data_IF_358344324439
#
_entry.id   IF_358344324439
#
_cell.length_a   1.000
_cell.length_b   1.000
_cell.length_c   1.000
_cell.angle_alpha   90.00
_cell.angle_beta   90.00
_cell.angle_gamma   90.00
#
_symmetry.space_group_name_H-M   'P 1'
#
loop_
_entity.id
_entity.type
_entity.pdbx_description
1 polymer ?
#
# COMPACT_ATOMS: atom_id res chain seq x y z
N UNK A 1 -16.53 21.59 -37.08
CA UNK A 1 -15.25 20.79 -36.60
C UNK A 1 -14.56 21.42 -36.88
N UNK A 2 -13.40 20.93 -36.15
CA UNK A 2 -11.69 21.40 -36.42
C UNK A 2 -10.71 20.38 -37.52
N UNK A 3 -10.02 20.81 -38.20
CA UNK A 3 -9.50 19.85 -39.20
C UNK A 3 -7.88 19.97 -38.26
N UNK A 4 -7.76 18.47 -38.21
CA UNK A 4 -6.70 17.93 -37.47
C UNK A 4 -4.90 18.44 -38.08
N UNK A 5 -5.25 18.21 -38.93
CA UNK A 5 -4.13 18.58 -40.45
C UNK A 5 -3.58 19.70 -40.24
N UNK A 6 -4.75 20.81 -40.78
CA UNK A 6 -4.36 22.02 -40.78
C UNK A 6 -5.01 23.49 -39.82
N UNK A 7 -5.64 22.62 -38.63
CA UNK A 7 -6.49 23.59 -37.70
C UNK A 7 -7.10 24.74 -38.17
N UNK A 8 -8.02 24.49 -39.87
CA UNK A 8 -9.24 25.40 -39.67
C UNK A 8 -10.39 24.63 -39.78
N UNK A 9 -11.29 25.51 -38.74
CA UNK A 9 -12.74 25.08 -38.81
C UNK A 9 -13.59 25.09 -40.10
N UNK A 10 -14.24 24.21 -39.98
CA UNK A 10 -14.63 24.02 -41.30
C UNK A 10 -16.13 24.18 -40.85
N UNK A 11 -17.16 23.48 -41.47
CA UNK A 11 -18.87 23.17 -41.34
C UNK A 11 -19.05 21.84 -41.22
N UNK A 12 -19.78 21.31 -40.40
CA UNK A 12 -20.47 20.28 -39.91
C UNK A 12 -21.14 18.84 -41.24
N UNK A 13 -21.09 19.89 -42.78
CA UNK A 13 -21.15 19.04 -43.33
C UNK A 13 -20.16 18.57 -44.44
N UNK A 14 -19.19 19.17 -44.38
CA UNK A 14 -18.13 19.04 -45.54
C UNK A 14 -17.10 17.14 -45.11
N UNK A 15 -17.00 16.77 -46.32
CA UNK A 15 -16.29 15.44 -46.33
C UNK A 15 -15.01 15.62 -46.54
N UNK A 16 -14.48 17.06 -47.07
CA UNK A 16 -12.82 17.29 -47.38
C UNK A 16 -12.88 18.92 -46.57
N UNK A 17 -11.62 18.65 -46.15
CA UNK A 17 -11.41 20.32 -45.56
C UNK A 17 -10.37 20.98 -46.87
N UNK A 18 -11.51 22.34 -46.80
CA UNK A 18 -11.45 22.79 -48.25
C UNK A 18 -9.55 23.39 -48.04
N UNK A 19 -8.87 23.34 -47.42
CA UNK A 19 -7.54 24.18 -47.09
C UNK A 19 -6.14 23.25 -47.48
N UNK A 20 -6.67 21.49 -46.75
CA UNK A 20 -5.22 20.93 -46.90
C UNK A 20 -6.33 19.42 -47.47
N UNK A 21 -7.19 19.27 -47.70
CA UNK A 21 -7.83 18.41 -48.83
C UNK A 21 -8.10 17.30 -47.65
N UNK A 22 -8.05 17.02 -46.50
CA UNK A 22 -8.01 15.85 -45.22
C UNK A 22 -9.24 15.33 -45.33
N UNK A 23 -9.04 14.06 -45.45
CA UNK A 23 -10.76 13.31 -45.29
C UNK A 23 -11.24 14.08 -44.14
N UNK A 24 -12.21 14.02 -44.08
CA UNK A 24 -13.35 14.94 -42.25
C UNK A 24 -13.75 13.56 -41.66
N UNK A 25 -14.82 12.65 -42.86
CA UNK A 25 -15.36 11.95 -42.50
C UNK A 25 -15.06 10.67 -41.28
N UNK A 26 -13.43 10.21 -41.66
CA UNK A 26 -12.54 9.20 -40.99
C UNK A 26 -12.45 10.01 -39.31
N UNK A 27 -12.19 11.25 -39.67
CA UNK A 27 -12.44 11.48 -38.03
C UNK A 27 -13.59 11.52 -37.27
N UNK A 28 -14.72 12.36 -38.24
CA UNK A 28 -16.16 12.20 -37.42
C UNK A 28 -16.02 10.60 -37.13
N UNK A 29 -16.32 9.84 -37.84
CA UNK A 29 -16.60 8.24 -37.21
C UNK A 29 -15.38 7.74 -35.84
N UNK A 30 -14.22 8.31 -36.22
CA UNK A 30 -13.50 7.84 -34.82
C UNK A 30 -14.13 9.22 -33.43
N UNK A 31 -14.57 10.27 -33.63
CA UNK A 31 -15.30 10.84 -32.64
C UNK A 31 -16.65 10.05 -32.04
N UNK A 32 -16.85 9.81 -33.04
CA UNK A 32 -18.90 9.59 -33.07
C UNK A 32 -18.55 8.15 -32.03
N UNK A 33 -18.02 7.10 -32.67
CA UNK A 33 -17.30 6.07 -32.28
C UNK A 33 -16.57 6.14 -30.46
N UNK A 34 -15.72 6.69 -30.38
CA UNK A 34 -15.36 7.49 -29.02
C UNK A 34 -16.31 7.69 -27.88
N UNK A 35 -17.22 8.67 -28.45
CA UNK A 35 -18.25 9.62 -27.47
C UNK A 35 -19.35 8.41 -26.78
N UNK A 36 -19.15 6.84 -27.66
CA UNK A 36 -20.12 6.32 -27.12
C UNK A 36 -19.65 5.12 -25.79
N UNK A 37 -19.37 5.86 -24.59
CA UNK A 37 -19.75 5.54 -23.36
C UNK A 37 -18.74 4.47 -22.82
N UNK A 38 -17.23 4.80 -22.78
CA UNK A 38 -16.61 4.14 -21.90
C UNK A 38 -15.08 5.13 -22.11
N UNK A 39 -16.40 5.97 -20.67
CA UNK A 39 -15.23 6.62 -19.47
C UNK A 39 -14.27 5.95 -19.70
N UNK A 40 -12.98 5.53 -19.64
CA UNK A 40 -11.17 4.86 -19.22
C UNK A 40 -11.01 5.45 -17.62
N UNK A 41 -11.81 5.21 -16.88
CA UNK A 41 -11.71 5.52 -15.52
C UNK A 41 -10.42 5.23 -14.96
N UNK A 42 -9.82 6.45 -15.33
CA UNK A 42 -8.31 6.85 -14.80
C UNK A 42 -8.22 6.47 -13.11
N UNK A 43 -9.39 6.93 -12.59
CA UNK A 43 -9.48 6.70 -10.77
C UNK A 43 -9.13 5.16 -10.75
N UNK A 44 -9.43 4.09 -11.01
CA UNK A 44 -9.15 2.65 -10.95
C UNK A 44 -7.96 1.86 -11.48
N UNK A 45 -7.40 2.73 -12.21
CA UNK A 45 -6.15 2.00 -12.58
C UNK A 45 -5.03 2.82 -11.55
N UNK A 46 -4.03 1.58 -11.34
CA UNK A 46 -2.75 1.80 -10.28
C UNK A 46 -1.81 3.11 -10.50
N UNK A 47 -2.10 4.27 -11.22
CA UNK A 47 -1.59 5.22 -11.37
C UNK A 47 -2.02 6.36 -10.12
N UNK A 48 -3.14 6.09 -9.93
CA UNK A 48 -4.23 6.56 -9.13
C UNK A 48 -3.35 6.68 -7.13
N UNK A 49 -3.23 4.88 -7.57
CA UNK A 49 -2.90 4.20 -6.48
C UNK A 49 -1.03 4.84 -5.89
N UNK A 50 -0.08 5.02 -7.01
CA UNK A 50 0.87 5.98 -7.15
C UNK A 50 1.01 7.13 -6.34
N UNK A 51 0.11 7.86 -6.77
CA UNK A 51 0.07 9.24 -5.96
C UNK A 51 -0.64 9.97 -4.93
N UNK A 52 -1.20 8.89 -3.91
CA UNK A 52 -1.51 8.65 -2.92
C UNK A 52 0.20 8.83 -1.63
N UNK A 53 -0.20 9.59 -0.91
CA UNK A 53 0.73 9.67 0.01
C UNK A 53 1.04 8.90 0.81
N UNK A 54 2.52 8.38 1.08
CA UNK A 54 3.28 7.24 2.01
C UNK A 54 2.29 6.98 3.52
N UNK A 55 1.47 8.07 4.26
CA UNK A 55 0.83 8.34 5.20
C UNK A 55 -0.94 7.45 5.12
N UNK A 56 -1.34 8.16 3.49
CA UNK A 56 -2.79 7.28 3.14
C UNK A 56 -2.64 5.78 2.95
N UNK A 57 -1.30 5.14 2.28
CA UNK A 57 -1.14 3.70 2.02
C UNK A 57 -1.43 2.98 3.61
N UNK A 58 -0.56 3.44 4.22
CA UNK A 58 -0.21 3.34 5.74
C UNK A 58 -1.42 3.24 6.42
N UNK A 59 -2.37 4.06 6.40
CA UNK A 59 -3.52 3.72 6.84
C UNK A 59 -4.51 3.01 6.40
N UNK A 60 -4.62 3.08 5.30
CA UNK A 60 -5.53 2.07 4.08
C UNK A 60 -4.95 0.55 4.16
N UNK A 61 -3.44 -0.04 4.75
CA UNK A 61 -3.06 -1.03 4.63
C UNK A 61 -3.39 -1.60 6.26
N UNK A 62 -3.37 -0.27 7.66
CA UNK A 62 -3.82 -0.79 8.41
C UNK A 62 -5.36 -0.76 8.94
N UNK A 63 -6.33 -0.49 7.82
CA UNK A 63 -7.39 -0.64 7.64
C UNK A 63 -8.17 -1.96 7.40
N UNK A 64 -7.10 -2.59 6.12
CA UNK A 64 -7.09 -3.88 5.51
C UNK A 64 -6.91 -4.89 6.62
N UNK A 65 -5.54 -4.72 7.14
CA UNK A 65 -5.34 -5.33 8.19
C UNK A 65 -6.21 -5.67 8.95
N UNK A 66 -6.98 -5.18 9.69
CA UNK A 66 -8.54 -4.92 9.85
C UNK A 66 -9.38 -5.59 9.50
N UNK A 67 -9.94 -5.55 8.12
CA UNK A 67 -11.12 -6.17 7.42
C UNK A 67 -10.26 -7.59 7.37
N UNK A 68 -9.26 -7.87 6.79
CA UNK A 68 -8.75 -9.47 6.29
C UNK A 68 -8.77 -10.15 7.18
N UNK A 69 -8.30 -9.81 8.70
CA UNK A 69 -7.87 -10.58 9.94
C UNK A 69 -7.00 -11.41 9.85
N UNK A 70 -6.13 -10.53 9.30
CA UNK A 70 -4.44 -11.09 8.77
C UNK A 70 -4.10 -11.27 10.32
N UNK A 71 -3.99 -12.79 10.54
CA UNK A 71 -3.29 -13.31 11.78
C UNK A 71 -2.00 -13.64 11.01
N UNK A 72 -1.10 -13.04 12.49
CA UNK A 72 0.57 -13.09 12.25
C UNK A 72 1.14 -14.37 11.99
N UNK A 73 0.27 -15.03 11.76
CA UNK A 73 0.97 -16.68 11.13
C UNK A 73 0.74 -16.35 9.48
N UNK A 74 -0.80 -15.57 9.23
CA UNK A 74 -0.40 -15.70 7.49
C UNK A 74 0.70 -15.11 7.10
N UNK A 75 0.90 -13.72 7.82
CA UNK A 75 1.87 -12.87 7.03
C UNK A 75 3.51 -14.07 7.49
N UNK A 76 3.48 -14.74 8.24
CA UNK A 76 5.11 -15.77 8.55
C UNK A 76 4.55 -16.68 7.32
N UNK A 77 3.32 -17.29 6.79
CA UNK A 77 3.33 -17.88 5.51
C UNK A 77 4.03 -17.23 4.29
N UNK A 78 3.37 -16.07 4.10
CA UNK A 78 3.63 -15.37 3.14
C UNK A 78 5.14 -15.34 2.60
N UNK A 79 6.06 -14.76 3.84
CA UNK A 79 7.02 -14.64 3.83
C UNK A 79 8.55 -15.62 3.77
N UNK A 80 7.74 -16.54 4.34
CA UNK A 80 8.07 -18.17 4.36
C UNK A 80 7.91 -18.57 2.93
N UNK A 81 6.89 -18.98 2.34
CA UNK A 81 6.90 -19.20 0.82
C UNK A 81 7.70 -18.62 0.14
N UNK A 82 7.16 -16.90 0.04
CA UNK A 82 8.99 -16.14 -0.62
C UNK A 82 10.00 -16.58 -1.01
N UNK A 83 10.42 -16.92 -0.03
CA UNK A 83 11.76 -17.24 0.68
C UNK A 83 12.32 -18.89 -0.03
N UNK A 84 11.27 -19.91 -0.05
CA UNK A 84 11.42 -21.19 -0.74
C UNK A 84 11.32 -20.78 -2.02
N UNK A 85 10.22 -20.53 -2.32
CA UNK A 85 10.23 -19.58 -3.88
C UNK A 85 11.47 -19.05 -4.71
N UNK A 86 11.87 -18.33 -3.86
CA UNK A 86 13.41 -17.40 -4.39
C UNK A 86 14.70 -18.51 -4.55
N UNK A 87 14.42 -19.47 -3.20
CA UNK A 87 15.48 -20.22 -2.84
C UNK A 87 15.40 -21.25 -4.12
N UNK A 88 14.18 -22.18 -4.60
CA UNK A 88 14.08 -23.13 -5.40
C UNK A 88 14.31 -22.07 -7.34
N UNK A 89 14.15 -21.18 -6.83
CA UNK A 89 14.62 -20.21 -8.47
C UNK A 89 16.01 -20.13 -8.32
N UNK A 90 17.11 -19.93 -7.55
CA UNK A 90 18.28 -19.89 -7.44
C UNK A 90 18.65 -21.19 -7.75
N UNK A 91 18.32 -22.72 -7.20
CA UNK A 91 18.82 -23.73 -7.72
C UNK A 91 18.43 -23.80 -8.98
N UNK A 92 17.40 -23.59 -9.88
CA UNK A 92 16.97 -24.39 -10.72
C UNK A 92 17.72 -22.99 -11.70
N UNK A 93 18.17 -21.76 -11.62
CA UNK A 93 19.04 -21.00 -12.42
C UNK A 93 20.39 -21.69 -12.59
N UNK A 94 20.81 -21.93 -10.81
CA UNK A 94 22.45 -23.07 -11.23
C UNK A 94 22.60 -24.03 -12.05
N UNK A 95 21.66 -24.83 -11.83
CA UNK A 95 21.55 -25.96 -12.68
C UNK A 95 21.48 -25.91 -14.09
N UNK A 96 20.33 -25.23 -14.78
CA UNK A 96 20.00 -24.78 -15.95
C UNK A 96 21.18 -24.13 -16.62
N UNK A 97 22.08 -22.77 -16.24
CA UNK A 97 22.73 -22.88 -16.20
C UNK A 97 24.68 -23.40 -16.70
N UNK A 98 24.44 -24.57 -15.89
CA UNK A 98 25.60 -25.30 -15.52
C UNK A 98 25.04 -26.24 -16.88
N UNK A 99 24.37 -26.73 -17.03
CA UNK A 99 23.74 -27.49 -17.88
C UNK A 99 24.16 -27.32 -19.45
N UNK A 100 24.02 -26.30 -19.47
CA UNK A 100 23.98 -25.03 -20.89
C UNK A 100 25.16 -25.23 -21.07
N UNK A 101 25.83 -24.18 -20.51
CA UNK A 101 27.42 -23.88 -20.41
C UNK A 101 28.34 -25.06 -21.03
N UNK A 102 27.95 -26.10 -19.91
CA UNK A 102 28.61 -27.36 -20.17
C UNK A 102 28.32 -28.28 -21.57
N UNK A 103 26.67 -27.77 -22.09
CA UNK A 103 26.74 -28.08 -23.56
C UNK A 103 27.36 -27.33 -24.43
N UNK A 104 27.25 -26.19 -24.08
CA UNK A 104 28.20 -25.26 -25.14
C UNK A 104 29.87 -25.88 -25.32
N UNK A 105 30.76 -25.69 -23.94
CA UNK A 105 31.76 -26.47 -23.95
C UNK A 105 32.06 -27.46 -24.90
N UNK A 106 31.08 -28.33 -24.62
CA UNK A 106 31.27 -29.44 -25.33
C UNK A 106 31.09 -29.38 -27.08
N UNK A 107 30.58 -28.61 -27.40
CA UNK A 107 30.23 -28.21 -28.56
C UNK A 107 31.14 -27.72 -29.54
N UNK A 108 32.65 -27.47 -28.52
CA UNK A 108 33.73 -27.54 -29.01
C UNK A 108 34.40 -25.72 -30.26
N UNK A 109 33.14 -25.22 -30.04
CA UNK A 109 33.05 -23.82 -30.83
C UNK A 109 34.37 -22.47 -30.16
N UNK A 110 34.38 -22.92 -28.73
CA UNK A 110 34.63 -21.78 -27.89
C UNK A 110 36.04 -21.85 -27.42
N UNK A 111 37.32 -20.82 -27.64
CA UNK A 111 38.78 -20.88 -27.46
C UNK A 111 38.76 -21.31 -26.14
N UNK A 112 39.98 -21.73 -25.35
CA UNK A 112 40.12 -22.70 -24.58
C UNK A 112 39.93 -21.54 -23.50
N UNK A 113 40.71 -20.22 -23.36
CA UNK A 113 40.77 -18.92 -22.52
C UNK A 113 39.09 -19.00 -22.27
N UNK A 114 38.18 -18.80 -22.84
CA UNK A 114 36.69 -17.95 -22.91
C UNK A 114 35.93 -19.30 -22.24
N UNK A 115 36.18 -20.50 -22.40
CA UNK A 115 35.86 -21.58 -21.74
C UNK A 115 35.95 -21.78 -19.79
N UNK A 116 36.88 -21.12 -19.20
CA UNK A 116 36.88 -21.03 -18.24
C UNK A 116 35.57 -20.24 -17.54
N UNK A 117 35.50 -18.58 -18.26
CA UNK A 117 34.70 -17.63 -18.04
C UNK A 117 33.31 -18.30 -18.14
N UNK A 118 33.28 -18.81 -18.87
CA UNK A 118 31.62 -19.95 -19.25
C UNK A 118 31.54 -20.89 -18.32
N UNK A 119 32.56 -21.72 -18.24
CA UNK A 119 32.26 -22.64 -16.88
C UNK A 119 32.04 -22.20 -15.30
N UNK A 120 31.95 -20.62 -14.99
CA UNK A 120 31.75 -20.28 -13.85
C UNK A 120 30.51 -19.10 -13.82
N UNK A 121 29.68 -19.15 -14.82
CA UNK A 121 28.45 -17.99 -15.08
C UNK A 121 27.18 -18.60 -14.46
N UNK A 122 27.43 -20.06 -13.73
CA UNK A 122 26.23 -20.75 -13.28
C UNK A 122 26.57 -20.15 -11.34
N UNK A 123 27.76 -19.65 -11.27
CA UNK A 123 27.61 -18.88 -10.13
C UNK A 123 26.29 -18.10 -10.05
N UNK A 124 26.10 -16.99 -11.16
CA UNK A 124 25.20 -16.08 -10.56
C UNK A 124 23.80 -16.78 -10.29
N UNK A 125 23.56 -17.65 -10.23
CA UNK A 125 22.69 -18.48 -9.13
C UNK A 125 22.35 -18.84 -7.84
N UNK A 126 23.80 -18.34 -7.25
CA UNK A 126 23.38 -18.86 -6.01
C UNK A 126 22.99 -17.17 -5.27
N UNK A 127 23.93 -16.10 -6.08
CA UNK A 127 22.86 -15.15 -5.23
C UNK A 127 21.58 -15.04 -4.76
N UNK A 128 20.45 -14.92 -5.94
CA UNK A 128 19.36 -15.53 -5.56
C UNK A 128 19.03 -16.48 -4.94
N UNK A 129 19.30 -17.68 -4.37
CA UNK A 129 19.65 -18.93 -3.58
C UNK A 129 19.84 -17.89 -2.10
N UNK A 130 20.94 -17.21 -1.94
CA UNK A 130 21.14 -16.78 -0.53
C UNK A 130 20.19 -15.57 -0.32
N UNK A 131 19.63 -15.07 -0.75
CA UNK A 131 18.49 -14.29 -1.00
C UNK A 131 17.05 -14.43 -0.42
N UNK A 132 17.02 -15.92 -1.01
CA UNK A 132 15.64 -16.86 -0.59
C UNK A 132 15.97 -17.53 0.92
N UNK A 133 17.51 -17.88 1.00
CA UNK A 133 17.50 -18.59 2.55
C UNK A 133 17.71 -17.27 3.59
N UNK A 134 18.19 -15.77 3.30
CA UNK A 134 17.46 -15.08 4.13
C UNK A 134 16.23 -14.30 4.82
N UNK A 135 15.50 -14.47 3.53
CA UNK A 135 14.23 -14.63 3.65
C UNK A 135 13.47 -15.22 4.66
N UNK A 136 14.11 -17.44 4.29
CA UNK A 136 13.55 -18.12 5.10
C UNK A 136 14.31 -17.82 6.60
N UNK A 137 15.17 -17.48 6.69
CA UNK A 137 15.80 -17.50 8.63
C UNK A 137 15.00 -16.57 8.90
N UNK A 138 14.52 -15.34 8.39
CA UNK A 138 14.39 -13.84 8.81
C UNK A 138 12.73 -14.69 9.31
N UNK A 139 12.13 -14.81 8.28
CA UNK A 139 10.62 -15.83 8.62
C UNK A 139 10.80 -16.34 9.65
N UNK A 140 11.72 -17.63 9.83
CA UNK A 140 11.74 -18.18 10.63
C UNK A 140 12.00 -17.83 12.26
N UNK A 141 13.15 -17.04 12.52
CA UNK A 141 13.49 -16.25 13.63
C UNK A 141 12.49 -15.29 14.06
N UNK A 142 12.09 -14.19 13.22
CA UNK A 142 10.85 -12.93 13.49
C UNK A 142 9.81 -13.96 13.97
N UNK A 143 9.31 -14.43 13.62
CA UNK A 143 7.78 -15.83 13.65
C UNK A 143 8.05 -16.15 15.22
N UNK A 144 8.99 -17.03 15.80
CA UNK A 144 9.30 -17.29 17.13
C UNK A 144 9.12 -15.80 18.06
N UNK A 145 9.71 -14.63 18.04
CA UNK A 145 9.77 -13.64 18.56
C UNK A 145 8.39 -12.77 18.84
N UNK A 146 7.63 -12.98 17.42
CA UNK A 146 6.01 -12.28 17.35
C UNK A 146 5.22 -13.36 18.29
N UNK A 147 5.40 -14.49 18.22
CA UNK A 147 4.36 -15.63 18.82
C UNK A 147 4.33 -15.36 20.25
N UNK A 148 6.15 -15.23 21.05
CA UNK A 148 6.31 -14.84 22.13
C UNK A 148 5.68 -13.54 22.74
N UNK A 149 5.78 -12.38 21.87
CA UNK A 149 4.62 -11.28 22.26
C UNK A 149 3.16 -11.11 22.22
N UNK A 150 2.72 -11.98 21.40
CA UNK A 150 1.28 -12.00 21.04
C UNK A 150 1.03 -13.04 22.59
N UNK A 151 1.79 -14.12 22.32
CA UNK A 151 1.23 -15.17 23.72
C UNK A 151 0.94 -14.33 25.14
N UNK A 152 1.62 -13.67 25.24
CA UNK A 152 2.33 -12.39 26.48
C UNK A 152 1.03 -11.30 26.18
N UNK A 153 0.81 -11.00 25.33
CA UNK A 153 -0.85 -9.84 25.09
C UNK A 153 -2.14 -10.95 25.49
N UNK A 154 -1.74 -11.93 25.02
CA UNK A 154 -3.13 -12.88 25.37
C UNK A 154 -3.10 -13.43 26.73
N UNK A 155 -2.22 -13.83 27.10
CA UNK A 155 -2.47 -13.98 28.70
C UNK A 155 -2.85 -12.69 29.47
N UNK A 156 -2.81 -11.47 28.76
CA UNK A 156 -3.17 -10.11 29.36
C UNK A 156 -4.50 -9.78 29.52
N UNK A 157 -5.46 -10.27 28.72
CA UNK A 157 -6.66 -10.04 28.55
C UNK A 157 -7.35 -11.46 27.66
N UNK A 158 -8.53 -12.00 28.66
CA UNK A 158 -9.88 -11.08 29.18
C UNK A 158 -10.34 -11.55 30.75
N UNK A 159 -9.11 -11.91 31.22
CA UNK A 159 -9.51 -12.87 33.16
C UNK A 159 -9.63 -11.67 33.73
N UNK A 160 -9.15 -10.40 33.44
CA UNK A 160 -8.95 -9.19 34.17
C UNK A 160 -10.01 -8.56 33.75
N UNK A 161 -10.65 -8.80 32.82
CA UNK A 161 -11.86 -7.30 32.37
C UNK A 161 -12.83 -7.94 32.87
N UNK A 162 -13.02 -9.79 32.93
CA UNK A 162 -14.16 -10.38 33.48
C UNK A 162 -14.10 -10.28 34.83
N UNK A 163 -13.28 -10.16 35.49
CA UNK A 163 -12.86 -10.08 37.09
C UNK A 163 -13.48 -8.64 37.74
N UNK A 164 -13.34 -7.13 36.73
CA UNK A 164 -13.63 -6.36 36.77
C UNK A 164 -14.82 -5.76 36.53
N UNK A 165 -15.44 -6.61 35.61
CA UNK A 165 -16.99 -6.83 34.81
C UNK A 165 -17.84 -7.34 35.98
N UNK A 166 -17.09 -8.20 36.79
CA UNK A 166 -17.80 -9.73 37.66
C UNK A 166 -18.10 -8.73 38.84
N UNK A 167 -17.12 -8.06 39.43
CA UNK A 167 -17.53 -6.72 40.16
C UNK A 167 -17.93 -5.60 40.41
N UNK A 168 -18.15 -5.33 38.96
CA UNK A 168 -19.52 -4.20 38.66
C UNK A 168 -20.68 -4.77 38.14
N UNK A 169 -20.98 -6.11 38.36
CA UNK A 169 -22.17 -6.66 38.02
C UNK A 169 -23.12 -5.86 39.17
N UNK A 170 -23.62 -4.96 39.19
CA UNK A 170 -24.43 -3.97 40.08
C UNK A 170 -25.10 -4.76 40.79
N UNK A 171 -25.08 -4.74 42.30
CA UNK A 171 -25.30 -5.06 43.44
C UNK A 171 -26.86 -4.13 43.35
N UNK A 172 -28.00 -4.65 43.33
CA UNK A 172 -29.58 -3.87 42.77
C UNK A 172 -29.21 -2.45 43.87
N UNK A 173 -29.24 -1.06 43.24
CA UNK A 173 -29.21 -0.31 43.99
C UNK A 173 -30.13 -0.01 45.22
N UNK A 174 -29.91 -0.03 46.59
CA UNK A 174 -30.96 -0.42 47.76
C UNK A 174 -30.75 1.76 47.88
N UNK A 175 -31.95 2.30 47.68
CA UNK A 175 -31.83 3.96 47.63
C UNK A 175 -32.31 4.37 48.81
N UNK A 176 -32.02 3.67 50.11
CA UNK A 176 -31.91 4.22 51.55
C UNK A 176 -30.72 4.71 51.70
N UNK A 177 -29.60 4.23 51.14
CA UNK A 177 -28.00 5.29 51.37
C UNK A 177 -27.55 6.31 50.68
N UNK A 178 -27.76 7.58 51.07
CA UNK A 178 -27.17 8.27 50.77
C UNK A 178 -25.44 8.84 51.43
N UNK A 179 -24.40 7.85 50.03
CA UNK A 179 -23.16 8.31 50.29
C UNK A 179 -22.89 9.94 49.78
N UNK A 180 -22.29 10.83 50.58
CA UNK A 180 -21.53 12.01 50.10
C UNK A 180 -20.59 11.13 49.35
N UNK A 181 -20.27 11.61 47.82
CA UNK A 181 -19.11 11.68 47.10
C UNK A 181 -18.02 12.47 47.60
N UNK A 182 -16.94 11.31 47.91
CA UNK A 182 -15.25 11.76 48.57
C UNK A 182 -14.68 12.38 47.09
N UNK A 183 -15.48 12.53 45.93
CA UNK A 183 -14.78 13.12 44.76
C UNK A 183 -14.88 14.75 44.26
N UNK A 184 -14.17 15.45 44.91
CA UNK A 184 -14.48 17.14 44.50
C UNK A 184 -13.49 17.42 43.17
N UNK A 185 -14.21 17.02 42.28
CA UNK A 185 -13.69 17.66 41.16
C UNK A 185 -13.75 18.79 41.61
N UNK A 186 -11.98 19.49 41.55
CA UNK A 186 -11.27 20.89 41.47
C UNK A 186 -11.98 21.27 40.23
N UNK A 187 -13.04 22.55 40.05
CA UNK A 187 -12.96 23.81 39.41
C UNK A 187 -11.63 24.18 38.63
N UNK A 188 -10.92 24.12 37.50
CA UNK A 188 -10.04 24.32 37.32
C UNK A 188 -9.54 24.41 36.08
N UNK A 189 -10.77 24.98 35.19
CA UNK A 189 -10.26 24.88 33.49
C UNK A 189 -11.92 26.14 32.47
N UNK A 190 -12.17 27.22 33.45
CA UNK A 190 -12.53 28.63 32.77
C UNK A 190 -11.92 29.40 32.84
N UNK A 191 -10.91 29.24 31.42
CA UNK A 191 -10.15 30.52 31.25
C UNK A 191 -10.92 31.17 30.82
N UNK A 192 -11.58 32.64 31.42
CA UNK A 192 -11.77 33.79 31.23
C UNK A 192 -11.63 34.72 29.87
N UNK A 193 -12.09 34.67 29.10
CA UNK A 193 -11.96 35.63 27.65
C UNK A 193 -11.51 36.89 28.16
N UNK A 194 -11.00 37.70 28.37
CA UNK A 194 -11.61 39.27 28.96
C UNK A 194 -11.62 39.52 27.68
N UNK A 195 -12.42 40.26 27.40
CA UNK A 195 -12.96 41.31 26.61
C UNK A 195 -12.99 42.99 26.99
N UNK A 196 -11.69 43.02 26.35
CA UNK A 196 -11.27 44.72 26.79
C UNK A 196 -12.22 45.83 25.87
N UNK A 197 -12.89 45.71 25.41
CA UNK A 197 -13.33 47.44 24.67
C UNK A 197 -13.14 48.19 25.00
N UNK A 198 -11.92 48.94 24.01
CA UNK A 198 -11.30 50.42 24.40
C UNK A 198 -11.59 50.98 23.10
N UNK A 199 -13.16 51.64 23.36
CA UNK A 199 -13.89 52.44 22.49
C UNK A 199 -13.16 53.65 22.66
N UNK A 200 -12.19 54.44 22.07
CA UNK A 200 -12.00 55.64 22.34
C UNK A 200 -12.62 56.75 21.33
N UNK A 201 -13.90 57.13 21.95
CA UNK A 201 -14.51 58.38 21.53
C UNK A 201 -14.04 59.39 22.20
N UNK A 202 -13.53 60.40 21.21
CA UNK A 202 -12.50 62.16 21.47
C UNK A 202 -14.17 62.73 21.64
N UNK A 203 -14.27 63.99 22.15
CA UNK A 203 -14.63 64.95 22.21
C UNK A 203 -14.18 66.29 22.34
N UNK A 204 -13.46 66.88 21.65
CA UNK A 204 -13.40 69.03 21.84
C UNK A 204 -12.80 69.05 20.51
N UNK A 205 -14.00 69.45 19.75
CA UNK A 205 -14.23 70.73 19.83
C UNK A 205 -13.13 72.46 20.48
N UNK A 206 -12.90 72.91 19.26
CA UNK A 206 -12.37 74.55 19.26
C UNK A 206 -12.02 74.76 18.15
#
# INVERSE_FOLDING_TARGET
MFCPKCGVNQSDDMKFCKTCGANLQAVRQVIDAGGAGEKFDWSKTWVAEMFLSEGERKRRDEELERQRGITPEIKRFKEIKGGVIMACIGIALMIFLYVFMMGIVLGGKVPHDEAEIISRIWIAGVIPFFIGLALLINGMFVSKKQVEIARREQQVGPDVLSEVTQRQALRAGNTAEIIPPGFSVTEGTTKHLNVSGQKTRDPSNS
#
